data_IF_110765238377
#
_entry.id   IF_110765238377
#
_cell.length_a   1.000
_cell.length_b   1.000
_cell.length_c   1.000
_cell.angle_alpha   90.00
_cell.angle_beta   90.00
_cell.angle_gamma   90.00
#
_symmetry.space_group_name_H-M   'P 1'
#
loop_
_entity.id
_entity.type
_entity.pdbx_description
1 polymer ?
#
# COMPACT_ATOMS: atom_id res chain seq x y z
N UNK A 1 26.25 -10.89 -9.92
CA UNK A 1 25.13 -10.61 -9.27
C UNK A 1 23.98 -11.47 -9.67
N UNK A 2 23.10 -11.83 -8.96
CA UNK A 2 22.33 -13.14 -8.74
C UNK A 2 20.73 -12.41 -9.62
N UNK A 3 20.83 -13.27 -10.29
CA UNK A 3 19.27 -12.95 -11.53
C UNK A 3 17.71 -12.99 -10.43
N UNK A 4 18.25 -13.90 -9.61
CA UNK A 4 17.29 -13.66 -9.00
C UNK A 4 17.10 -13.70 -7.12
N UNK A 5 16.56 -12.83 -7.05
CA UNK A 5 16.96 -12.39 -4.98
C UNK A 5 15.17 -12.46 -4.25
N UNK A 6 15.80 -13.80 -3.97
CA UNK A 6 14.29 -14.46 -2.73
C UNK A 6 13.95 -13.35 -1.63
N UNK A 7 14.60 -12.62 -1.56
CA UNK A 7 14.13 -11.37 -0.43
C UNK A 7 13.49 -10.15 -1.07
N UNK A 8 12.95 -9.54 -0.35
CA UNK A 8 11.68 -8.16 -0.75
C UNK A 8 11.36 -8.84 -2.24
N UNK A 9 9.98 -9.66 -2.33
CA UNK A 9 9.26 -10.09 -3.41
C UNK A 9 8.06 -8.67 -4.10
N UNK A 10 8.33 -8.54 -5.01
CA UNK A 10 7.32 -7.76 -5.89
C UNK A 10 5.99 -7.60 -5.16
N UNK A 11 5.60 -6.11 -5.23
CA UNK A 11 4.73 -5.80 -4.56
C UNK A 11 3.57 -6.81 -5.00
N UNK A 12 3.46 -7.00 -6.48
CA UNK A 12 2.38 -7.51 -6.75
C UNK A 12 1.81 -8.75 -6.45
N UNK A 13 2.81 -9.55 -5.53
CA UNK A 13 2.67 -10.46 -4.31
C UNK A 13 1.62 -9.75 -3.22
N UNK A 14 1.88 -8.68 -2.37
CA UNK A 14 1.15 -8.03 -1.59
C UNK A 14 -0.31 -7.90 -2.25
N UNK A 15 -0.15 -7.09 -2.62
CA UNK A 15 -1.87 -6.76 -3.68
C UNK A 15 -2.52 -8.83 -3.78
N UNK A 16 -2.13 -9.19 -4.25
CA UNK A 16 -2.59 -9.97 -4.68
C UNK A 16 -2.93 -11.28 -3.30
N UNK A 17 -2.06 -11.65 -2.03
CA UNK A 17 -2.78 -11.52 -0.97
C UNK A 17 -3.97 -10.64 -0.59
N UNK A 18 -4.00 -9.52 -0.36
CA UNK A 18 -4.88 -8.35 0.26
C UNK A 18 -5.99 -8.64 -0.55
N UNK A 19 -5.86 -8.87 -2.31
CA UNK A 19 -7.27 -9.13 -3.09
C UNK A 19 -7.72 -10.36 -2.77
N UNK A 20 -7.35 -11.44 -2.44
CA UNK A 20 -7.62 -12.42 -2.27
C UNK A 20 -8.36 -12.85 -0.60
N UNK A 21 -7.21 -12.23 0.43
CA UNK A 21 -8.15 -11.94 1.79
C UNK A 21 -9.54 -11.24 1.58
N UNK A 22 -9.83 -9.92 0.64
CA UNK A 22 -10.73 -9.06 0.55
C UNK A 22 -12.08 -10.17 0.24
N UNK A 23 -11.32 -10.65 -1.32
CA UNK A 23 -12.51 -11.30 -2.12
C UNK A 23 -12.99 -12.72 -1.14
N UNK A 24 -12.25 -13.48 0.37
CA UNK A 24 -12.61 -13.76 1.29
C UNK A 24 -14.17 -13.66 2.00
N UNK A 25 -13.48 -12.31 2.35
CA UNK A 25 -14.37 -11.19 3.33
C UNK A 25 -15.43 -11.11 2.99
N UNK A 26 -16.03 -10.41 1.32
CA UNK A 26 -17.27 -9.96 0.34
C UNK A 26 -18.02 -11.59 0.75
N UNK A 27 -17.22 -13.20 0.12
CA UNK A 27 -18.01 -14.21 0.20
C UNK A 27 -18.64 -14.69 1.09
N UNK A 28 -18.16 -14.30 2.13
CA UNK A 28 -18.77 -14.22 3.73
C UNK A 28 -20.30 -13.50 4.03
N UNK A 29 -19.40 -12.38 3.79
CA UNK A 29 -20.25 -10.78 3.77
C UNK A 29 -21.81 -11.08 3.28
N UNK A 30 -21.59 -11.60 2.00
CA UNK A 30 -23.36 -12.04 1.07
C UNK A 30 -23.83 -13.08 1.73
N UNK A 31 -23.38 -13.66 2.42
CA UNK A 31 -24.11 -15.01 3.23
C UNK A 31 -25.02 -14.50 4.26
N UNK A 32 -25.00 -13.03 5.02
CA UNK A 32 -25.53 -12.07 5.96
C UNK A 32 -25.80 -12.46 7.03
N UNK A 33 -24.82 -13.43 7.73
CA UNK A 33 -24.16 -13.79 9.39
C UNK A 33 -22.85 -12.70 9.64
N UNK A 34 -23.30 -11.85 10.09
CA UNK A 34 -22.71 -10.85 10.26
C UNK A 34 -21.61 -11.16 11.92
N UNK A 35 -21.44 -12.18 12.54
CA UNK A 35 -20.82 -12.98 13.83
C UNK A 35 -19.39 -13.47 12.69
N UNK A 36 -20.05 -14.32 11.32
CA UNK A 36 -19.08 -15.19 10.29
C UNK A 36 -18.02 -13.70 9.93
N UNK A 37 -18.73 -12.82 9.33
CA UNK A 37 -18.15 -11.82 8.74
C UNK A 37 -17.21 -11.31 9.31
N UNK A 38 -17.53 -11.02 10.71
CA UNK A 38 -16.71 -10.25 11.75
C UNK A 38 -15.07 -11.27 11.72
N UNK A 39 -15.39 -12.87 12.11
CA UNK A 39 -14.75 -13.90 12.62
C UNK A 39 -13.42 -13.51 11.12
N UNK A 40 -14.22 -13.65 10.19
CA UNK A 40 -13.55 -14.14 8.62
C UNK A 40 -12.38 -12.78 8.97
N UNK A 41 -13.04 -11.33 9.10
CA UNK A 41 -12.18 -10.66 8.57
C UNK A 41 -10.76 -10.19 10.08
N UNK A 42 -11.09 -10.54 11.04
CA UNK A 42 -10.14 -11.24 11.75
C UNK A 42 -8.98 -12.07 11.63
N UNK A 43 -10.09 -13.40 10.97
CA UNK A 43 -9.08 -14.85 10.53
C UNK A 43 -8.02 -14.12 9.44
N UNK A 44 -8.75 -13.69 8.27
CA UNK A 44 -7.82 -13.45 7.06
C UNK A 44 -6.68 -11.32 7.26
N UNK A 45 -7.32 -10.95 8.44
CA UNK A 45 -6.51 -9.95 8.60
C UNK A 45 -4.97 -10.73 8.96
N UNK A 46 -5.08 -11.35 10.25
CA UNK A 46 -4.20 -12.44 10.50
C UNK A 46 -3.33 -12.88 10.11
N UNK A 47 -4.05 -14.07 9.08
CA UNK A 47 -3.73 -14.86 7.90
C UNK A 47 -2.78 -13.74 6.47
N UNK A 48 -3.33 -12.72 6.60
CA UNK A 48 -2.39 -11.88 5.27
C UNK A 48 -1.90 -11.86 5.83
N UNK A 49 -1.50 -10.98 6.83
CA UNK A 49 -0.15 -10.55 7.41
C UNK A 49 0.90 -11.31 7.95
N UNK A 50 0.74 -12.87 8.05
CA UNK A 50 1.66 -13.83 8.38
C UNK A 50 1.86 -14.29 7.02
N UNK A 51 1.06 -14.49 5.74
CA UNK A 51 1.74 -14.52 4.52
C UNK A 51 2.69 -13.71 4.04
N UNK A 52 1.98 -12.59 4.22
CA UNK A 52 2.70 -11.17 3.90
C UNK A 52 4.18 -11.48 4.56
N UNK A 53 4.33 -11.53 5.77
CA UNK A 53 5.84 -11.81 6.50
C UNK A 53 6.46 -13.12 5.72
N UNK A 54 5.64 -14.25 6.07
CA UNK A 54 6.58 -15.56 5.56
C UNK A 54 7.02 -15.21 4.45
N UNK A 55 6.04 -14.83 3.32
CA UNK A 55 6.33 -14.96 2.39
C UNK A 55 7.63 -14.01 1.51
N UNK A 56 8.07 -12.85 2.49
CA UNK A 56 9.04 -11.89 2.14
C UNK A 56 8.77 -10.92 1.08
N UNK A 57 7.21 -10.68 1.05
CA UNK A 57 6.83 -9.74 0.43
C UNK A 57 7.02 -8.37 0.38
N UNK A 58 6.67 -7.74 -0.49
CA UNK A 58 7.25 -6.25 -0.44
C UNK A 58 6.83 -5.68 0.82
N UNK A 59 7.25 -4.75 1.77
CA UNK A 59 6.73 -4.73 3.23
C UNK A 59 6.12 -5.53 4.37
N UNK A 60 6.34 -6.77 3.99
CA UNK A 60 6.19 -7.70 4.39
C UNK A 60 4.49 -7.91 4.67
N UNK A 61 4.07 -7.83 5.80
CA UNK A 61 2.50 -8.13 6.33
C UNK A 61 2.26 -6.38 6.48
N UNK A 62 3.05 -6.03 6.84
CA UNK A 62 2.71 -4.54 6.73
C UNK A 62 1.92 -3.66 5.33
N UNK A 63 2.44 -4.32 4.18
CA UNK A 63 1.96 -3.76 2.74
C UNK A 63 0.68 -4.32 2.79
N UNK A 64 0.46 -5.66 3.75
CA UNK A 64 -1.14 -6.20 3.18
C UNK A 64 -1.99 -6.02 4.33
N UNK A 65 -1.62 -5.41 5.37
CA UNK A 65 -2.53 -4.65 6.31
C UNK A 65 -3.07 -3.42 5.65
N UNK A 66 -2.08 -2.52 5.13
CA UNK A 66 -2.13 -1.41 4.45
C UNK A 66 -3.91 -2.08 3.19
N UNK A 67 -3.75 -2.72 2.55
CA UNK A 67 -4.61 -3.05 1.44
C UNK A 67 -5.91 -3.08 2.63
N UNK A 68 -5.96 -4.04 3.70
CA UNK A 68 -6.87 -3.85 4.28
C UNK A 68 -7.86 -2.57 5.44
N UNK A 69 -6.40 -1.60 5.16
CA UNK A 69 -7.18 -0.44 6.02
C UNK A 69 -7.82 0.05 4.98
N UNK A 70 -7.48 0.12 3.31
CA UNK A 70 -8.46 0.74 2.89
C UNK A 70 -9.73 0.24 2.41
N UNK A 71 -9.62 -0.80 2.21
CA UNK A 71 -11.14 -1.81 1.95
C UNK A 71 -12.06 -1.68 3.64
N UNK A 72 -11.20 -1.77 4.80
CA UNK A 72 -12.22 -1.20 5.80
C UNK A 72 -13.00 -0.21 6.12
N UNK A 73 -11.86 0.95 5.76
CA UNK A 73 -12.25 2.71 5.69
C UNK A 73 -12.47 2.85 4.20
N UNK A 74 -13.01 2.09 3.56
CA UNK A 74 -13.45 2.60 1.98
C UNK A 74 -14.61 3.67 2.48
N UNK A 75 -14.41 4.77 1.61
CA UNK A 75 -15.59 5.69 1.26
C UNK A 75 -15.36 7.04 1.63
N UNK A 76 -15.98 8.54 2.01
CA UNK A 76 -16.21 9.60 1.77
C UNK A 76 -16.06 10.26 3.19
N UNK A 77 -16.50 9.60 4.67
CA UNK A 77 -16.93 10.36 5.46
C UNK A 77 -15.79 10.66 6.37
N UNK A 78 -15.60 11.71 7.12
CA UNK A 78 -14.44 12.33 7.26
C UNK A 78 -13.27 11.67 8.71
N UNK A 79 -14.17 10.53 9.34
CA UNK A 79 -13.60 9.93 10.32
C UNK A 79 -13.28 8.69 10.16
N UNK A 80 -13.24 8.14 8.59
CA UNK A 80 -12.58 7.44 7.58
C UNK A 80 -11.49 7.77 7.21
N UNK A 81 -10.94 9.07 6.53
CA UNK A 81 -10.20 9.64 6.41
C UNK A 81 -9.30 10.05 7.90
N UNK A 82 -9.46 10.42 9.02
CA UNK A 82 -9.13 10.28 9.98
C UNK A 82 -8.58 8.76 10.39
N UNK A 83 -9.54 7.26 10.64
CA UNK A 83 -8.88 6.17 10.71
C UNK A 83 -7.76 5.89 9.20
N UNK A 84 -7.77 6.33 8.14
CA UNK A 84 -6.73 6.16 7.57
C UNK A 84 -5.49 6.76 7.84
N UNK A 85 -5.77 8.24 8.21
CA UNK A 85 -4.26 8.50 8.31
C UNK A 85 -3.65 7.83 9.80
N UNK A 86 -4.37 7.55 10.77
CA UNK A 86 -4.02 6.77 11.97
C UNK A 86 -3.18 5.56 11.67
N UNK A 87 -3.99 4.68 11.37
CA UNK A 87 -3.51 3.46 10.51
C UNK A 87 -2.49 3.63 9.73
N UNK A 88 -2.44 4.56 8.52
CA UNK A 88 -1.18 4.62 7.76
C UNK A 88 -0.14 5.25 8.65
N UNK A 89 -0.22 6.27 9.49
CA UNK A 89 0.86 6.54 10.36
C UNK A 89 1.45 5.31 11.33
N UNK A 90 0.41 4.68 11.91
CA UNK A 90 1.20 3.62 12.82
C UNK A 90 1.66 2.44 11.95
N UNK A 91 1.29 2.36 10.89
CA UNK A 91 1.70 1.06 10.07
C UNK A 91 3.40 1.80 9.65
N UNK A 92 3.79 2.92 8.94
CA UNK A 92 4.43 3.15 8.46
C UNK A 92 5.57 3.57 9.43
N UNK A 93 4.90 5.00 9.86
CA UNK A 93 6.12 5.15 10.89
C UNK A 93 6.16 4.64 12.17
N UNK A 94 5.36 3.86 12.58
CA UNK A 94 5.87 2.82 14.48
C UNK A 94 6.30 1.59 14.12
N UNK A 95 5.17 1.01 13.01
CA UNK A 95 5.85 -0.11 12.94
C UNK A 95 7.15 -1.04 11.58
N UNK A 96 6.92 -0.13 10.62
CA UNK A 96 7.72 0.09 9.16
C UNK A 96 9.18 0.73 9.68
N UNK A 97 9.27 2.10 9.95
CA UNK A 97 10.02 3.09 10.52
C UNK A 97 11.11 3.47 9.33
N UNK A 98 12.52 3.44 9.89
CA UNK A 98 12.93 4.65 8.80
C UNK A 98 13.59 5.47 9.10
N UNK A 99 13.99 5.78 8.00
CA UNK A 99 15.34 6.81 8.39
C UNK A 99 14.58 8.02 7.90
N UNK A 100 15.14 9.06 9.28
CA UNK A 100 14.99 10.04 10.31
C UNK A 100 15.61 11.25 9.07
N UNK A 101 14.74 12.37 8.89
CA UNK A 101 15.87 13.37 7.68
C UNK A 101 15.10 14.68 9.21
N UNK A 102 16.37 15.34 9.32
CA UNK A 102 16.00 16.70 9.89
C UNK A 102 15.63 17.31 8.78
N UNK A 103 14.85 17.99 8.28
CA UNK A 103 14.40 19.26 7.41
C UNK A 103 14.09 20.52 8.04
N UNK A 104 15.08 21.12 7.77
CA UNK A 104 14.80 22.91 8.45
C UNK A 104 14.01 23.42 7.30
N UNK A 105 12.98 24.12 8.09
CA UNK A 105 11.83 24.69 7.38
C UNK A 105 10.94 26.16 7.81
N UNK A 106 11.54 27.40 7.23
CA UNK A 106 10.83 28.64 8.52
C UNK A 106 11.84 28.90 9.57
N UNK A 107 13.23 28.07 9.37
CA UNK A 107 14.00 28.37 10.46
C UNK A 107 13.47 27.50 12.31
N UNK A 108 12.52 26.66 11.52
CA UNK A 108 12.11 25.53 12.45
C UNK A 108 13.16 24.07 12.48
N UNK A 109 13.74 22.96 12.71
CA UNK A 109 14.34 21.81 12.75
C UNK A 109 12.90 20.68 12.72
N UNK A 110 12.62 20.21 11.97
CA UNK A 110 11.80 19.15 11.82
C UNK A 110 11.96 17.53 11.36
N UNK A 111 11.73 17.08 12.23
CA UNK A 111 12.09 15.31 11.96
C UNK A 111 10.96 14.61 10.91
N UNK A 112 11.38 14.78 9.66
CA UNK A 112 10.44 13.60 8.95
C UNK A 112 10.95 12.18 8.67
N UNK A 113 10.37 11.12 9.02
CA UNK A 113 10.18 9.76 8.68
C UNK A 113 10.14 9.77 7.79
N UNK A 114 10.91 8.96 7.00
CA UNK A 114 11.36 8.28 5.27
C UNK A 114 9.63 7.80 5.11
N UNK A 115 9.23 7.20 5.82
CA UNK A 115 8.11 6.15 5.79
C UNK A 115 6.57 6.93 5.64
N UNK A 116 6.60 8.39 6.66
CA UNK A 116 5.50 9.10 7.05
C UNK A 116 5.38 9.95 5.75
N UNK A 117 6.02 10.17 4.55
CA UNK A 117 6.02 10.55 3.34
C UNK A 117 4.49 9.80 2.54
N UNK A 118 4.52 8.57 3.22
CA UNK A 118 3.25 7.54 2.71
C UNK A 118 2.05 8.14 3.02
N UNK A 119 1.67 8.57 3.81
CA UNK A 119 0.78 9.46 4.49
C UNK A 119 0.33 10.96 3.13
N UNK A 120 0.87 11.42 2.29
CA UNK A 120 0.72 11.92 1.45
C UNK A 120 0.39 11.48 0.27
N UNK A 121 0.33 10.22 0.34
CA UNK A 121 -0.95 9.44 -0.95
C UNK A 121 -1.84 9.59 -0.48
N UNK A 122 -2.95 10.04 1.03
CA UNK A 122 -3.62 10.16 1.09
C UNK A 122 -4.43 11.81 0.43
N UNK A 123 -3.94 12.49 0.08
CA UNK A 123 -3.88 13.69 -0.90
C UNK A 123 -4.74 13.16 -2.25
N UNK A 124 -3.95 12.60 -2.89
CA UNK A 124 -4.51 12.20 -4.32
C UNK A 124 -5.86 11.26 -4.36
N UNK A 125 -6.02 10.19 -3.31
CA UNK A 125 -6.75 9.22 -2.96
C UNK A 125 -7.95 10.17 -3.15
N UNK A 126 -8.02 11.15 -1.87
CA UNK A 126 -9.17 11.63 -1.21
C UNK A 126 -10.17 12.91 -2.03
N UNK A 127 -8.92 13.37 -2.94
CA UNK A 127 -9.19 14.01 -4.27
C UNK A 127 -10.01 13.53 -5.48
N UNK A 128 -9.76 12.17 -6.03
CA UNK A 128 -10.22 11.41 -7.07
C UNK A 128 -11.12 11.11 -6.55
N UNK A 129 -12.47 11.51 -7.58
CA UNK A 129 -14.02 11.56 -7.45
C UNK A 129 -14.42 10.69 -8.41
N UNK A 130 -13.90 9.43 -8.53
CA UNK A 130 -13.79 8.09 -9.25
C UNK A 130 -14.43 8.55 -10.61
N UNK A 131 -14.09 9.44 -11.07
CA UNK A 131 -14.42 9.42 -12.61
C UNK A 131 -13.29 9.53 -13.59
N UNK A 132 -13.22 8.31 -14.55
CA UNK A 132 -12.43 8.36 -15.25
C UNK A 132 -12.14 9.19 -16.18
N UNK A 133 -10.97 9.95 -15.84
CA UNK A 133 -9.84 10.80 -16.99
C UNK A 133 -10.13 10.76 -18.32
N UNK A 134 -9.52 11.35 -19.14
CA UNK A 134 -9.07 11.31 -20.45
C UNK A 134 -9.06 9.35 -20.96
N UNK A 135 -9.41 8.55 -21.34
CA UNK A 135 -9.06 7.44 -21.86
C UNK A 135 -9.13 7.28 -23.57
N UNK A 136 -7.68 7.21 -23.58
CA UNK A 136 -7.12 6.94 -25.21
C UNK A 136 -6.43 5.48 -24.82
N UNK A 137 -6.11 4.51 -25.89
CA UNK A 137 -5.71 3.75 -25.65
C UNK A 137 -3.88 3.62 -25.57
N UNK A 138 -3.63 5.10 -26.17
CA UNK A 138 -2.26 5.77 -26.29
C UNK A 138 -1.47 5.80 -24.66
N UNK A 139 -2.54 6.82 -24.15
CA UNK A 139 -2.54 6.93 -22.79
C UNK A 139 -2.33 5.55 -22.19
N UNK A 140 -3.11 4.52 -22.23
CA UNK A 140 -3.16 3.15 -21.05
C UNK A 140 -1.87 2.60 -21.20
N UNK A 141 -1.53 2.15 -22.76
CA UNK A 141 -0.20 1.74 -22.88
C UNK A 141 1.08 2.91 -22.73
N UNK A 142 1.17 3.80 -22.93
CA UNK A 142 1.97 4.53 -21.95
C UNK A 142 1.91 4.40 -19.97
N UNK A 143 0.86 4.08 -19.56
CA UNK A 143 0.73 3.96 -18.21
C UNK A 143 1.25 2.82 -17.90
N UNK A 144 1.24 1.28 -18.69
CA UNK A 144 1.70 0.22 -18.61
C UNK A 144 3.42 -0.04 -19.29
N UNK A 145 3.69 1.02 -19.95
CA UNK A 145 5.35 1.13 -20.46
C UNK A 145 5.93 1.85 -19.04
N UNK A 146 5.46 2.75 -18.53
CA UNK A 146 5.91 3.37 -17.49
C UNK A 146 6.95 2.71 -16.43
N UNK A 147 6.11 2.05 -15.69
CA UNK A 147 6.77 0.77 -14.85
C UNK A 147 8.28 -0.11 -15.24
N UNK A 148 8.10 -0.63 -16.51
CA UNK A 148 9.10 -1.19 -16.76
C UNK A 148 10.42 -0.10 -17.65
N UNK A 149 9.90 0.65 -17.90
CA UNK A 149 10.77 2.06 -18.66
C UNK A 149 11.56 2.46 -17.40
N UNK A 150 10.94 3.44 -16.76
CA UNK A 150 11.80 4.18 -15.41
C UNK A 150 12.81 3.31 -14.58
N UNK A 151 12.11 1.99 -14.72
CA UNK A 151 13.29 0.78 -14.37
C UNK A 151 14.17 0.54 -14.78
N UNK A 152 14.33 0.34 -16.38
CA UNK A 152 15.58 0.56 -17.24
C UNK A 152 16.64 1.61 -17.44
N UNK A 153 15.55 2.85 -17.30
CA UNK A 153 15.95 4.28 -17.11
C UNK A 153 17.37 4.29 -15.73
N UNK A 154 16.51 4.26 -14.74
CA UNK A 154 16.96 3.75 -13.78
C UNK A 154 18.30 2.57 -12.99
N UNK A 155 18.03 1.84 -13.80
CA UNK A 155 19.39 0.44 -13.55
C UNK A 155 20.40 1.12 -14.72
N UNK A 156 20.56 1.98 -16.01
CA UNK A 156 21.03 2.33 -16.23
C UNK A 156 21.97 3.42 -16.02
N UNK A 157 21.41 4.65 -15.15
CA UNK A 157 22.42 5.60 -14.59
C UNK A 157 22.98 4.46 -13.36
N UNK A 158 22.48 3.80 -12.34
CA UNK A 158 23.09 2.76 -11.53
C UNK A 158 24.47 2.23 -12.37
N UNK A 159 24.25 1.76 -13.34
CA UNK A 159 25.48 1.02 -14.22
C UNK A 159 26.23 1.76 -14.67
N UNK A 160 26.09 3.51 -15.11
CA UNK A 160 27.44 4.82 -15.37
C UNK A 160 27.66 5.45 -14.36
N UNK A 161 27.40 5.35 -12.84
CA UNK A 161 27.67 5.94 -11.73
C UNK A 161 29.19 4.80 -11.34
#
# INVERSE_FOLDING_TARGET
GTWFYPVHQNVIWTLLIGLLGIRAMEAVREKGKTWLYLLTCAAVTVLGFALGTLGMVDYYGMGVLTVFVFYFLHGREWWKLLGQIAALYWINVSLIGGQIFPIELFGLEFEVCEQGLALLSLVPIWLYRGRQGHHSKAFQYACYAFYPVHMLILGLIQLSL
#
